data_IF_003630285983
#
_entry.id   IF_003630285983
#
_cell.length_a   1.000
_cell.length_b   1.000
_cell.length_c   1.000
_cell.angle_alpha   90.00
_cell.angle_beta   90.00
_cell.angle_gamma   90.00
#
_symmetry.space_group_name_H-M   'P 1'
#
loop_
_entity.id
_entity.type
_entity.pdbx_description
1 polymer ?
#
# COMPACT_ATOMS: atom_id res chain seq x y z
N UNK A 1 -0.23 12.56 -7.65
CA UNK A 1 0.63 13.08 -8.29
C UNK A 1 1.75 12.11 -9.31
N UNK A 2 2.08 12.63 -10.43
CA UNK A 2 3.03 12.21 -11.37
C UNK A 2 4.26 12.90 -10.85
N UNK A 3 5.21 12.69 -10.34
CA UNK A 3 7.01 13.17 -10.09
C UNK A 3 7.13 13.27 -11.63
N UNK A 4 7.25 12.61 -12.24
CA UNK A 4 8.18 12.75 -13.55
C UNK A 4 7.95 13.97 -14.71
N UNK A 5 6.17 13.84 -14.93
CA UNK A 5 5.72 15.16 -15.55
C UNK A 5 5.64 16.11 -14.87
N UNK A 6 5.87 15.90 -13.48
CA UNK A 6 5.17 17.40 -12.56
C UNK A 6 3.73 16.95 -12.27
N UNK A 7 2.83 16.46 -13.02
CA UNK A 7 1.35 16.86 -13.18
C UNK A 7 0.72 16.64 -11.24
N UNK A 8 -0.33 17.32 -10.82
CA UNK A 8 -0.95 17.47 -9.97
C UNK A 8 -2.14 16.70 -10.09
N UNK A 9 -3.21 15.93 -10.15
CA UNK A 9 -4.16 15.14 -10.47
C UNK A 9 -5.18 15.78 -9.08
N UNK A 10 -6.02 16.22 -9.36
CA UNK A 10 -7.36 17.08 -8.76
C UNK A 10 -8.99 16.66 -9.08
N UNK A 11 -9.70 16.10 -8.60
CA UNK A 11 -10.58 15.93 -8.42
C UNK A 11 -11.89 16.52 -7.21
N UNK A 12 -13.13 16.38 -8.06
CA UNK A 12 -14.16 17.05 -7.14
C UNK A 12 -14.95 15.87 -6.51
N UNK A 13 -15.38 16.16 -4.85
CA UNK A 13 -15.67 15.41 -4.28
C UNK A 13 -15.02 14.08 -3.69
N UNK A 14 -15.51 14.04 -1.91
CA UNK A 14 -14.48 13.55 -0.85
C UNK A 14 -14.79 12.10 -1.75
N UNK A 15 -16.09 11.47 -2.21
CA UNK A 15 -16.05 10.03 -2.60
C UNK A 15 -15.38 9.54 -4.36
N UNK A 16 -14.62 10.70 -4.40
CA UNK A 16 -14.15 9.87 -5.73
C UNK A 16 -13.59 8.85 -5.94
N UNK A 17 -13.51 7.87 -6.66
CA UNK A 17 -12.44 6.55 -6.89
C UNK A 17 -11.30 6.79 -6.97
N UNK A 18 -10.55 8.02 -7.35
CA UNK A 18 -9.33 8.27 -7.45
C UNK A 18 -8.38 8.42 -5.95
N UNK A 19 -9.37 8.44 -4.78
CA UNK A 19 -9.10 8.83 -3.93
C UNK A 19 -9.63 7.50 -2.75
N UNK A 20 -9.60 6.19 -3.60
CA UNK A 20 -9.33 4.99 -2.71
C UNK A 20 -8.78 4.22 -3.18
N UNK A 21 -8.18 3.06 -2.46
CA UNK A 21 -7.24 1.98 -2.99
C UNK A 21 -7.68 0.71 -2.27
N UNK A 22 -7.35 -0.19 -3.21
CA UNK A 22 -7.77 -1.32 -2.59
C UNK A 22 -6.07 -2.49 -2.94
N UNK A 23 -5.63 -2.04 -2.97
CA UNK A 23 -4.15 -2.63 -3.47
C UNK A 23 -2.82 -1.39 -3.02
N UNK A 24 -1.69 -2.20 -2.71
CA UNK A 24 -0.57 -1.48 -2.22
C UNK A 24 0.41 -2.31 -2.23
N UNK A 25 1.78 -1.95 -2.48
CA UNK A 25 3.18 -2.64 -2.36
C UNK A 25 3.94 -1.72 -1.65
N UNK A 26 4.92 -2.53 -0.69
CA UNK A 26 5.58 -1.96 0.51
C UNK A 26 7.07 -1.82 0.60
N UNK A 27 8.01 -1.60 0.84
CA UNK A 27 9.58 -1.77 0.78
C UNK A 27 9.17 -3.12 1.93
N UNK A 28 10.59 -3.75 2.43
CA UNK A 28 11.23 -4.58 3.60
C UNK A 28 10.04 -4.23 4.47
N UNK A 29 9.31 -5.86 5.40
CA UNK A 29 8.45 -5.38 6.30
C UNK A 29 9.70 -5.55 7.32
N UNK A 30 8.85 -4.96 8.31
CA UNK A 30 9.97 -5.10 9.95
C UNK A 30 8.88 -5.47 10.83
N UNK A 31 9.51 -6.52 11.54
CA UNK A 31 8.72 -7.77 12.77
C UNK A 31 9.04 -7.43 13.80
N UNK A 32 7.88 -6.79 14.89
CA UNK A 32 8.80 -6.31 16.08
C UNK A 32 8.77 -7.30 17.22
N UNK A 33 8.13 -8.30 16.92
CA UNK A 33 8.74 -9.90 18.13
C UNK A 33 9.30 -10.89 17.30
N UNK A 34 10.17 -10.88 16.14
CA UNK A 34 10.59 -12.20 15.99
C UNK A 34 9.29 -12.90 15.43
N UNK A 35 7.86 -12.94 15.42
CA UNK A 35 6.93 -12.93 14.97
C UNK A 35 6.61 -12.95 13.84
N UNK A 36 7.18 -14.10 12.55
CA UNK A 36 6.96 -13.51 11.26
C UNK A 36 5.59 -14.36 11.26
N UNK A 37 4.33 -13.61 10.17
CA UNK A 37 3.66 -14.96 10.14
C UNK A 37 4.03 -15.46 8.75
N UNK A 38 3.08 -16.62 8.47
CA UNK A 38 3.77 -17.37 7.30
C UNK A 38 2.87 -16.87 6.13
N UNK A 39 3.89 -16.29 5.37
CA UNK A 39 3.03 -15.61 4.23
C UNK A 39 3.05 -16.89 2.66
N UNK A 40 1.93 -17.10 1.73
CA UNK A 40 1.03 -15.67 2.05
C UNK A 40 -0.35 -15.94 3.07
N UNK A 41 -0.86 -14.86 3.07
CA UNK A 41 -1.94 -14.81 4.23
C UNK A 41 -2.77 -13.52 4.42
N UNK A 42 -4.17 -14.41 4.62
CA UNK A 42 -5.40 -13.53 4.75
C UNK A 42 -6.03 -12.72 5.88
N UNK A 43 -4.94 -13.05 7.06
CA UNK A 43 -5.64 -13.01 8.25
C UNK A 43 -4.93 -12.03 8.96
N UNK A 44 -4.31 -10.99 7.69
CA UNK A 44 -3.66 -9.95 8.79
C UNK A 44 -4.40 -8.32 8.36
N UNK A 45 -4.39 -7.63 9.30
CA UNK A 45 -5.36 -6.48 9.39
C UNK A 45 -4.31 -5.52 8.78
N UNK A 46 -4.41 -4.52 8.12
CA UNK A 46 -3.93 -3.52 7.21
C UNK A 46 -4.74 -2.12 7.96
N UNK A 47 -3.62 -1.08 8.75
CA UNK A 47 -3.80 0.37 8.81
C UNK A 47 -2.77 0.80 8.67
N UNK A 48 -3.41 1.95 8.21
CA UNK A 48 -2.02 3.16 7.91
C UNK A 48 -3.08 4.24 8.40
N UNK A 49 -2.03 5.48 9.20
CA UNK A 49 -2.52 6.51 10.10
C UNK A 49 -4.12 6.06 10.78
N UNK A 50 -3.75 6.54 12.45
CA UNK A 50 -5.02 6.26 13.17
C UNK A 50 -6.36 6.87 12.68
N UNK A 51 -6.35 7.48 12.10
CA UNK A 51 -7.84 7.76 11.52
C UNK A 51 -8.23 6.97 11.38
N UNK A 52 -7.67 5.51 10.68
CA UNK A 52 -8.91 4.48 9.82
C UNK A 52 -8.72 3.50 10.49
N UNK A 53 -9.85 2.67 10.93
CA UNK A 53 -9.80 1.48 11.34
C UNK A 53 -8.77 0.17 10.46
N UNK A 54 -8.48 -0.86 11.26
CA UNK A 54 -7.24 -1.57 10.70
C UNK A 54 -8.69 -2.32 9.66
N UNK A 55 -8.10 -2.52 8.39
CA UNK A 55 -8.74 -3.58 7.61
C UNK A 55 -8.31 -4.93 7.43
N UNK A 56 -9.21 -5.77 6.90
CA UNK A 56 -8.73 -7.16 6.62
C UNK A 56 -8.03 -6.90 5.28
N UNK A 57 -7.12 -7.85 4.85
CA UNK A 57 -6.03 -7.57 3.67
C UNK A 57 -5.56 -9.44 4.00
N UNK A 58 -5.77 -9.46 2.51
CA UNK A 58 -4.44 -10.41 2.54
C UNK A 58 -3.03 -9.93 1.42
N UNK A 59 -2.24 -10.29 1.98
CA UNK A 59 -0.63 -10.20 2.22
C UNK A 59 0.19 -10.95 1.09
N UNK A 60 1.01 -11.06 0.27
CA UNK A 60 2.08 -11.73 -0.64
C UNK A 60 3.23 -11.26 -0.16
N UNK A 61 3.94 -12.03 -0.48
CA UNK A 61 5.66 -11.56 -0.29
C UNK A 61 5.83 -11.91 -1.70
N UNK A 62 7.45 -10.60 -1.32
CA UNK A 62 8.44 -10.66 -3.17
C UNK A 62 9.55 -10.30 -2.73
N UNK A 63 10.97 -10.46 -3.54
CA UNK A 63 12.20 -10.43 -3.06
C UNK A 63 12.17 -9.27 -3.28
N UNK A 64 11.85 -8.08 -4.00
CA UNK A 64 11.30 -7.10 -4.42
C UNK A 64 10.72 -6.14 -4.77
N UNK A 65 10.58 -4.45 -4.32
CA UNK A 65 9.89 -3.28 -4.65
C UNK A 65 9.09 -3.73 -6.06
N UNK A 66 10.07 -3.83 -7.06
CA UNK A 66 9.95 -3.93 -8.40
C UNK A 66 8.98 -5.15 -9.09
N UNK A 67 9.16 -6.54 -8.19
CA UNK A 67 8.34 -7.52 -8.56
C UNK A 67 6.80 -6.97 -7.70
N UNK A 68 7.11 -6.87 -6.73
CA UNK A 68 5.55 -6.51 -5.41
C UNK A 68 5.46 -5.34 -6.90
N UNK A 69 5.06 -4.26 -6.98
CA UNK A 69 4.84 -3.13 -8.07
C UNK A 69 4.30 -4.10 -9.19
N UNK A 70 4.93 -5.09 -9.62
CA UNK A 70 4.76 -5.44 -11.24
C UNK A 70 3.36 -6.32 -11.09
N UNK A 71 3.22 -7.00 -9.79
CA UNK A 71 2.27 -7.92 -10.03
C UNK A 71 0.97 -7.50 -9.11
N UNK A 72 0.90 -6.13 -8.48
CA UNK A 72 -0.27 -5.25 -8.17
C UNK A 72 -0.42 -4.54 -9.49
N UNK A 73 0.61 -4.12 -10.41
CA UNK A 73 0.35 -3.71 -11.96
C UNK A 73 -0.36 -4.38 -13.09
N UNK A 74 0.13 -5.62 -12.93
CA UNK A 74 -0.37 -6.68 -13.81
C UNK A 74 -1.81 -7.40 -13.42
N UNK A 75 -2.39 -7.60 -12.28
CA UNK A 75 -3.47 -7.80 -11.80
C UNK A 75 -4.30 -6.71 -12.55
N UNK A 76 -4.68 -5.35 -12.96
CA UNK A 76 -4.78 -4.58 -13.67
C UNK A 76 -4.23 -4.41 -15.18
N UNK A 77 -4.84 -5.36 -15.81
CA UNK A 77 -4.55 -5.96 -17.17
C UNK A 77 -4.41 -4.13 -18.15
N UNK A 78 -3.19 -3.48 -18.34
CA UNK A 78 -2.51 -2.84 -19.20
C UNK A 78 -1.27 -2.67 -18.80
N UNK A 79 -0.05 -3.35 -19.90
CA UNK A 79 1.12 -3.05 -19.55
C UNK A 79 1.72 -1.84 -19.23
N UNK A 80 2.79 -1.99 -18.31
CA UNK A 80 3.39 -0.49 -17.64
C UNK A 80 3.92 0.45 -19.04
N UNK A 81 3.59 1.73 -18.48
CA UNK A 81 4.50 2.55 -19.19
C UNK A 81 5.81 2.45 -19.13
N UNK A 82 6.47 2.25 -20.24
CA UNK A 82 7.91 1.98 -19.96
C UNK A 82 8.85 3.60 -19.38
N UNK A 83 8.81 2.69 -18.06
CA UNK A 83 9.79 3.54 -17.14
C UNK A 83 11.32 3.75 -17.65
N UNK A 84 11.57 4.84 -18.17
CA UNK A 84 13.18 4.98 -18.14
C UNK A 84 13.47 4.99 -17.19
N UNK A 85 14.96 4.59 -17.44
CA UNK A 85 16.11 4.43 -16.02
C UNK A 85 16.11 5.74 -15.10
N UNK A 86 15.55 5.96 -14.06
CA UNK A 86 15.33 7.00 -13.25
C UNK A 86 16.13 6.78 -11.94
N UNK A 87 16.90 6.12 -11.75
CA UNK A 87 18.57 5.92 -10.92
C UNK A 87 18.52 7.98 -9.82
N UNK A 88 17.04 8.16 -9.42
CA UNK A 88 17.41 9.34 -8.38
C UNK A 88 16.21 9.64 -6.94
N UNK A 89 15.42 8.31 -6.40
CA UNK A 89 15.13 8.42 -5.47
C UNK A 89 15.64 7.72 -4.08
N UNK A 90 16.69 7.95 -4.06
CA UNK A 90 17.23 6.83 -2.74
C UNK A 90 17.89 8.46 -1.81
N UNK A 91 18.13 9.25 -2.55
CA UNK A 91 18.64 10.68 -1.59
C UNK A 91 18.28 11.38 -0.54
N UNK A 92 17.07 11.12 0.37
CA UNK A 92 16.33 11.69 1.21
C UNK A 92 15.60 10.59 2.36
N UNK A 93 16.89 9.53 2.59
CA UNK A 93 16.45 8.59 4.06
C UNK A 93 17.48 9.79 4.62
N UNK A 94 16.85 10.31 5.83
CA UNK A 94 17.24 10.90 6.98
C UNK A 94 18.31 9.71 7.64
N UNK A 95 19.81 10.11 7.48
CA UNK A 95 20.92 8.90 7.81
C UNK A 95 20.82 8.02 8.86
N UNK A 96 21.40 6.42 8.88
CA UNK A 96 21.31 5.42 9.29
C UNK A 96 21.76 6.35 10.81
N UNK A 97 20.94 5.87 11.75
CA UNK A 97 21.37 5.73 13.36
C UNK A 97 21.22 4.34 13.28
N UNK A 98 22.31 3.69 13.60
CA UNK A 98 22.38 2.08 13.64
C UNK A 98 21.54 1.17 14.59
N UNK A 99 20.59 0.90 13.81
CA UNK A 99 20.04 0.39 14.70
C UNK A 99 20.20 -1.21 14.20
N UNK A 100 19.90 -2.18 14.99
CA UNK A 100 20.55 -3.13 15.72
C UNK A 100 18.94 -4.29 14.72
N UNK A 101 19.99 -4.63 14.03
CA UNK A 101 19.30 -6.19 12.86
C UNK A 101 17.87 -6.24 13.21
N UNK A 102 17.01 -5.59 12.41
CA UNK A 102 15.80 -5.89 12.71
C UNK A 102 15.18 -7.05 12.07
N UNK A 103 14.37 -7.37 12.33
CA UNK A 103 13.95 -8.78 11.73
C UNK A 103 13.41 -8.20 10.40
N UNK A 104 14.06 -8.37 9.18
CA UNK A 104 13.62 -7.72 8.03
C UNK A 104 13.19 -9.03 7.41
N UNK A 105 11.55 -8.72 7.03
CA UNK A 105 10.90 -9.55 6.25
C UNK A 105 10.79 -9.52 4.68
N UNK A 106 10.37 -9.80 3.59
CA UNK A 106 10.04 -9.57 2.13
C UNK A 106 9.39 -8.26 2.08
N UNK A 107 9.22 -8.02 1.05
CA UNK A 107 8.25 -7.07 0.41
C UNK A 107 7.35 -7.34 0.11
N UNK A 108 6.10 -6.27 0.41
CA UNK A 108 5.05 -7.12 0.15
C UNK A 108 3.87 -6.35 -0.51
N UNK A 109 2.78 -7.30 -1.49
CA UNK A 109 1.21 -6.85 -1.78
C UNK A 109 0.99 -6.94 -0.70
N UNK A 110 0.00 -5.98 -0.48
CA UNK A 110 -1.39 -5.71 0.32
C UNK A 110 -2.74 -5.53 -0.57
N UNK A 111 -3.40 -6.39 -0.50
CA UNK A 111 -4.71 -6.27 -1.05
C UNK A 111 -5.75 -6.42 -0.25
N UNK A 112 -6.82 -5.32 0.36
CA UNK A 112 -7.20 -4.94 1.35
C UNK A 112 -8.84 -5.54 0.43
N UNK A 113 -9.32 -5.55 1.65
CA UNK A 113 -11.24 -6.72 1.33
C UNK A 113 -12.08 -5.63 1.42
N UNK A 114 -11.63 -4.49 1.59
CA UNK A 114 -12.35 -2.87 1.63
C UNK A 114 -11.71 -1.77 0.98
N UNK A 115 -11.85 -1.45 0.22
CA UNK A 115 -10.85 0.11 0.06
C UNK A 115 -10.63 0.87 1.08
N UNK A 116 -9.54 1.58 0.99
CA UNK A 116 -9.09 2.74 2.14
C UNK A 116 -8.35 4.06 0.92
N UNK A 117 -8.95 5.30 2.37
CA UNK A 117 -9.19 6.31 1.63
C UNK A 117 -7.74 6.38 1.37
N UNK A 118 -6.83 7.17 0.49
CA UNK A 118 -5.74 7.88 0.30
C UNK A 118 -4.46 7.25 1.12
N UNK A 119 -4.56 5.69 0.65
CA UNK A 119 -2.96 5.17 0.96
C UNK A 119 -2.16 5.70 0.08
N UNK A 120 -0.80 6.14 0.95
CA UNK A 120 0.09 7.01 0.33
C UNK A 120 1.40 6.54 0.42
N UNK A 121 2.20 6.88 -0.68
CA UNK A 121 3.81 6.64 -0.56
C UNK A 121 4.20 7.20 0.31
N UNK A 122 5.53 6.77 1.12
CA UNK A 122 6.34 7.28 2.71
C UNK A 122 5.27 7.03 3.52
N UNK A 123 4.23 6.60 3.81
CA UNK A 123 3.67 6.35 4.58
C UNK A 123 3.79 5.27 4.99
N UNK A 124 3.56 4.83 6.47
CA UNK A 124 3.64 3.13 7.18
C UNK A 124 2.32 2.76 6.85
N UNK A 125 2.19 1.58 6.66
CA UNK A 125 1.39 0.11 6.95
C UNK A 125 1.36 -0.39 8.39
N UNK A 126 0.94 -0.44 9.08
CA UNK A 126 0.80 -0.97 10.30
C UNK A 126 -0.10 -2.06 10.08
N UNK A 127 0.34 -3.57 10.72
CA UNK A 127 0.29 -4.69 10.30
C UNK A 127 -0.38 -5.45 11.69
N UNK A 128 -1.83 -6.08 11.55
CA UNK A 128 -2.11 -6.51 12.60
C UNK A 128 -2.72 -8.01 13.06
N UNK A 129 -2.21 -8.93 14.00
CA UNK A 129 -2.82 -9.90 14.36
C UNK A 129 -3.82 -10.00 15.17
N UNK A 130 -5.28 -9.95 14.77
CA UNK A 130 -6.61 -9.06 15.77
C UNK A 130 -5.92 -8.11 16.66
N UNK A 131 -5.80 -7.98 17.97
CA UNK A 131 -5.40 -6.93 18.79
C UNK A 131 -3.74 -6.50 19.14
N UNK A 132 -2.53 -7.49 18.25
CA UNK A 132 -1.56 -7.23 18.09
C UNK A 132 -0.31 -7.06 16.89
N UNK A 133 -0.04 -5.94 17.05
CA UNK A 133 0.72 -5.27 16.04
C UNK A 133 1.90 -6.13 16.19
N UNK A 134 1.95 -6.97 15.02
CA UNK A 134 3.25 -8.23 14.61
C UNK A 134 3.89 -7.45 13.51
N UNK A 135 3.83 -6.35 13.24
CA UNK A 135 5.31 -4.83 12.59
C UNK A 135 4.30 -4.15 11.63
N UNK A 136 5.15 -3.61 10.81
CA UNK A 136 4.35 -2.71 9.34
C UNK A 136 5.89 -3.03 8.21
N UNK A 137 5.79 -1.86 7.53
CA UNK A 137 6.54 -1.78 6.29
C UNK A 137 5.94 -0.40 5.83
N UNK A 138 7.01 0.46 4.98
CA UNK A 138 7.10 1.55 4.24
C UNK A 138 6.56 1.37 3.02
N UNK A 139 5.19 1.97 2.80
CA UNK A 139 4.11 2.54 1.53
C UNK A 139 4.80 2.55 0.38
N UNK A 140 5.55 1.85 -0.43
CA UNK A 140 6.27 2.38 -1.98
C UNK A 140 4.99 3.37 -3.29
N UNK A 141 4.17 1.97 -2.75
CA UNK A 141 3.32 2.86 -3.57
C UNK A 141 1.62 2.27 -3.88
N UNK A 142 0.72 2.90 -4.79
CA UNK A 142 -0.49 2.09 -4.24
C UNK A 142 -1.34 2.20 -6.00
N UNK A 143 -2.70 1.71 -6.50
CA UNK A 143 -3.13 1.81 -7.29
C UNK A 143 -5.05 2.46 -6.57
N UNK A 144 -5.02 3.47 -7.16
CA UNK A 144 -6.47 4.18 -7.24
C UNK A 144 -7.66 2.94 -7.74
N UNK A 145 -9.00 2.96 -7.11
CA UNK A 145 -10.21 2.11 -7.79
C UNK A 145 -10.38 2.83 -9.27
N UNK A 146 -9.76 4.20 -9.19
CA UNK A 146 -10.12 4.70 -10.80
C UNK A 146 -9.31 4.26 -11.49
N UNK A 147 -7.78 4.03 -11.21
CA UNK A 147 -6.92 3.32 -12.03
C UNK A 147 -7.12 1.74 -12.69
N UNK A 148 -7.83 0.74 -11.59
CA UNK A 148 -8.43 -0.59 -11.49
C UNK A 148 -9.42 -0.03 -12.34
N UNK A 149 -10.52 0.50 -12.20
CA UNK A 149 -11.63 0.38 -13.06
C UNK A 149 -12.07 1.39 -14.31
N UNK A 150 -11.07 1.41 -14.80
CA UNK A 150 -10.66 1.96 -16.20
C UNK A 150 -11.22 0.81 -17.10
N UNK A 151 -11.69 -0.39 -17.07
CA UNK A 151 -12.17 -1.30 -17.39
C UNK A 151 -13.55 -1.80 -17.32
N UNK A 152 -14.23 -1.75 -16.20
CA UNK A 152 -15.38 -1.93 -15.22
C UNK A 152 -15.65 -0.47 -14.43
N UNK A 153 -16.24 0.51 -14.61
CA UNK A 153 -16.89 1.30 -13.32
C UNK A 153 -17.41 0.70 -12.10
N UNK A 154 -16.56 0.61 -11.31
CA UNK A 154 -16.93 -0.07 -10.09
C UNK A 154 -18.08 1.25 -8.98
N UNK A 155 -19.00 0.92 -9.44
CA UNK A 155 -20.12 1.84 -9.04
C UNK A 155 -20.92 1.63 -8.13
N UNK A 156 -20.42 0.71 -7.31
CA UNK A 156 -21.42 0.14 -6.11
C UNK A 156 -20.81 0.80 -4.56
N UNK A 157 -19.71 1.57 -4.51
CA UNK A 157 -18.71 1.76 -3.17
C UNK A 157 -19.53 2.76 -2.40
N UNK A 158 -19.49 2.75 -0.98
CA UNK A 158 -20.50 3.48 -0.85
C UNK A 158 -19.19 4.11 0.65
N UNK A 159 -18.75 5.20 1.13
CA UNK A 159 -17.98 6.03 1.98
C UNK A 159 -18.15 5.96 3.42
N UNK A 160 -19.82 5.39 3.48
CA UNK A 160 -20.36 5.69 4.83
C UNK A 160 -19.92 4.48 5.71
N UNK A 161 -19.37 3.17 4.83
CA UNK A 161 -18.85 2.18 5.71
C UNK A 161 -17.54 2.22 6.60
N UNK A 162 -17.25 3.40 6.21
CA UNK A 162 -15.66 3.06 6.30
C UNK A 162 -15.15 4.56 6.96
N UNK A 163 -16.15 5.74 7.48
CA UNK A 163 -15.18 6.81 8.31
C UNK A 163 -15.61 6.45 9.41
N UNK A 164 -14.69 6.43 10.69
CA UNK A 164 -15.09 6.66 11.63
C UNK A 164 -15.17 8.17 12.39
N UNK A 165 -16.81 7.93 12.64
CA UNK A 165 -16.96 8.95 13.23
C UNK A 165 -16.69 9.00 15.13
N UNK A 166 -15.91 9.47 15.30
CA UNK A 166 -15.48 9.87 16.91
C UNK A 166 -16.74 10.79 17.25
#
# INVERSE_FOLDING_TARGET
>A
MDPLSQTIYVVRGKHHPSLFMRKCWTGPAVWINSFKPELPTDRIQFQWQNKWRPVDSRILPFNTVQEAATVVHSSSTLAPPKLSDGEHLSTMLPGETSEAKRNIGPCLVIELAEPMRCVAPGQWAALYDGNCCIGGAVICGSISLWDEGQREPYTDWKLTNYELHY
#
